data_IF_226749690682
#
_entry.id   IF_226749690682
#
_cell.length_a   1.000
_cell.length_b   1.000
_cell.length_c   1.000
_cell.angle_alpha   90.00
_cell.angle_beta   90.00
_cell.angle_gamma   90.00
#
_symmetry.space_group_name_H-M   'P 1'
#
loop_
_entity.id
_entity.type
_entity.pdbx_description
1 polymer ?
#
# COMPACT_ATOMS: atom_id res chain seq x y z
N UNK A 1 16.76 10.58 5.34
CA UNK A 1 15.59 10.54 6.66
C UNK A 1 14.78 11.19 6.85
N UNK A 2 13.64 11.14 7.39
CA UNK A 2 12.13 12.24 7.85
C UNK A 2 11.80 12.14 9.24
N UNK A 3 11.82 13.15 9.59
CA UNK A 3 11.69 13.73 11.10
C UNK A 3 10.14 13.64 11.34
N UNK A 4 9.32 14.09 10.43
CA UNK A 4 8.64 14.45 10.86
C UNK A 4 6.99 13.76 9.65
N UNK A 5 5.85 13.72 9.56
CA UNK A 5 4.75 13.55 8.55
C UNK A 5 4.88 14.17 7.70
N UNK A 6 4.78 15.57 8.31
CA UNK A 6 4.78 16.65 6.96
C UNK A 6 5.96 16.63 6.21
N UNK A 7 7.32 16.26 7.02
CA UNK A 7 8.44 16.13 6.11
C UNK A 7 8.62 15.27 5.25
N UNK A 8 7.95 13.95 5.43
CA UNK A 8 7.76 12.87 4.41
C UNK A 8 6.84 13.05 3.63
N UNK A 9 5.33 13.70 3.99
CA UNK A 9 4.90 14.50 2.29
C UNK A 9 5.15 15.18 1.66
N UNK A 10 6.16 16.47 2.08
CA UNK A 10 6.82 17.13 1.44
C UNK A 10 7.87 16.27 0.63
N UNK A 11 8.35 15.90 0.77
CA UNK A 11 9.78 15.01 0.76
C UNK A 11 9.11 13.86 -1.01
N UNK A 12 8.13 13.09 -0.27
CA UNK A 12 7.37 12.29 -1.58
C UNK A 12 7.17 12.91 -2.71
N UNK A 13 5.81 14.19 -2.25
CA UNK A 13 5.57 14.95 -3.61
C UNK A 13 6.86 15.15 -4.11
N UNK A 14 7.85 15.91 -3.83
CA UNK A 14 8.79 16.83 -4.28
C UNK A 14 9.69 15.13 -5.53
N UNK A 15 9.67 14.37 -4.62
CA UNK A 15 10.67 13.25 -5.33
C UNK A 15 9.64 13.05 -6.63
N UNK A 16 8.28 12.45 -6.44
CA UNK A 16 7.51 11.81 -7.18
C UNK A 16 7.21 13.06 -8.30
N UNK A 17 7.31 14.33 -8.14
CA UNK A 17 6.69 15.06 -9.46
C UNK A 17 8.39 15.90 -9.95
N UNK A 18 9.03 15.08 -9.45
CA UNK A 18 10.54 15.71 -9.92
C UNK A 18 10.72 14.93 -11.24
N UNK A 19 10.35 13.57 -11.78
CA UNK A 19 9.46 12.80 -12.89
C UNK A 19 11.80 12.36 -13.30
N UNK A 20 12.37 12.26 -12.53
CA UNK A 20 13.92 11.85 -13.09
C UNK A 20 14.35 13.46 -13.36
N UNK A 21 13.88 14.73 -13.43
CA UNK A 21 14.76 15.62 -13.16
C UNK A 21 15.50 16.17 -11.99
N UNK A 22 16.75 15.64 -12.45
CA UNK A 22 18.16 15.78 -11.23
C UNK A 22 17.99 16.83 -10.82
N UNK A 23 17.46 18.29 -11.14
CA UNK A 23 17.44 19.82 -10.39
C UNK A 23 16.49 19.68 -9.67
N UNK A 24 15.04 19.68 -9.88
CA UNK A 24 13.70 19.62 -9.16
C UNK A 24 13.56 18.36 -7.99
N UNK A 25 14.30 17.10 -8.67
CA UNK A 25 14.69 16.19 -7.05
C UNK A 25 15.22 16.83 -6.09
N UNK A 26 16.39 17.73 -6.77
CA UNK A 26 17.54 18.34 -5.54
C UNK A 26 18.87 17.26 -5.70
N UNK A 27 19.10 16.57 -6.64
CA UNK A 27 20.17 16.00 -7.07
C UNK A 27 19.76 14.29 -6.60
N UNK A 28 18.62 14.35 -5.88
CA UNK A 28 18.35 12.47 -5.58
C UNK A 28 17.84 11.96 -7.07
N UNK A 29 18.31 10.61 -6.73
CA UNK A 29 17.94 9.62 -7.81
C UNK A 29 16.32 9.47 -7.49
N UNK A 30 15.61 9.59 -8.60
CA UNK A 30 13.88 9.19 -8.71
C UNK A 30 13.56 7.64 -9.26
N UNK A 31 14.63 7.30 -10.30
CA UNK A 31 14.28 6.34 -10.81
C UNK A 31 13.67 4.77 -10.12
N UNK A 32 13.53 4.84 -8.82
CA UNK A 32 13.59 4.05 -8.04
C UNK A 32 12.79 4.92 -6.45
N UNK A 33 11.80 4.95 -5.90
CA UNK A 33 11.41 5.52 -5.23
C UNK A 33 10.62 4.75 -4.08
N UNK A 34 10.93 4.96 -2.50
CA UNK A 34 9.90 4.46 -1.75
C UNK A 34 10.52 4.91 -0.69
N UNK A 35 9.67 4.32 0.38
CA UNK A 35 9.55 4.51 1.68
C UNK A 35 9.09 3.79 2.61
N UNK A 36 10.03 3.70 3.79
CA UNK A 36 9.68 2.48 5.15
C UNK A 36 8.97 3.56 6.20
N UNK A 37 8.52 3.67 6.78
CA UNK A 37 7.73 4.45 8.10
C UNK A 37 7.93 4.08 9.18
N UNK A 38 8.59 4.40 9.99
CA UNK A 38 8.95 3.02 11.42
C UNK A 38 8.29 3.77 12.81
N UNK A 39 7.47 5.08 12.38
CA UNK A 39 6.78 6.04 13.53
C UNK A 39 6.03 6.94 13.06
N UNK A 40 5.26 7.56 13.64
CA UNK A 40 4.72 9.26 13.00
C UNK A 40 5.75 9.71 12.70
N UNK A 41 6.98 10.22 13.63
CA UNK A 41 8.31 10.91 13.12
C UNK A 41 8.85 10.55 11.80
N UNK A 42 8.83 9.10 12.21
CA UNK A 42 10.62 8.63 11.45
C UNK A 42 10.00 7.75 10.17
N UNK A 43 10.74 8.30 9.65
CA UNK A 43 11.07 7.33 7.78
C UNK A 43 12.06 7.41 7.03
N UNK A 44 12.65 6.36 6.59
CA UNK A 44 13.73 5.71 5.62
C UNK A 44 12.92 6.23 4.11
N UNK A 45 13.57 7.08 3.53
CA UNK A 45 12.98 7.76 2.02
C UNK A 45 14.32 6.58 1.58
N UNK A 46 14.18 5.73 0.55
CA UNK A 46 14.85 4.66 -0.27
C UNK A 46 14.45 5.65 -2.05
N UNK A 47 16.05 6.34 -2.22
CA UNK A 47 16.19 6.34 -3.69
C UNK A 47 17.17 5.48 -4.08
N UNK A 48 16.48 5.95 -5.68
CA UNK A 48 17.49 4.88 -6.35
C UNK A 48 17.45 5.24 -7.98
N UNK A 49 18.87 4.80 -8.74
CA UNK A 49 19.21 4.51 -9.85
C UNK A 49 19.70 3.90 -10.38
N UNK A 50 19.26 2.89 -11.77
CA UNK A 50 20.60 1.89 -12.51
C UNK A 50 21.85 2.48 -12.27
N UNK A 51 22.93 1.52 -12.07
CA UNK A 51 23.84 1.84 -12.53
C UNK A 51 24.89 0.57 -13.16
N UNK A 52 26.01 0.90 -13.51
CA UNK A 52 26.82 -0.25 -14.08
C UNK A 52 27.83 -0.48 -13.39
N UNK A 53 28.05 -2.06 -13.52
CA UNK A 53 29.00 -2.73 -12.52
C UNK A 53 29.98 -2.14 -12.01
N UNK A 54 29.92 -2.09 -10.81
CA UNK A 54 31.37 -1.38 -9.97
C UNK A 54 32.87 -1.59 -10.65
N UNK A 55 33.37 -0.96 -10.94
CA UNK A 55 34.89 -1.20 -11.40
C UNK A 55 35.75 -0.97 -10.69
N UNK A 56 35.67 -0.01 -9.95
CA UNK A 56 36.89 0.39 -9.15
C UNK A 56 36.60 -0.45 -7.40
N UNK A 57 38.06 -0.17 -6.34
CA UNK A 57 37.81 -0.61 -5.35
C UNK A 57 36.76 -0.06 -4.52
N UNK A 58 36.64 1.11 -4.85
CA UNK A 58 35.37 1.99 -3.82
C UNK A 58 34.51 2.07 -4.15
N UNK A 59 33.78 1.78 -5.21
CA UNK A 59 32.63 1.40 -5.90
C UNK A 59 31.97 -0.15 -4.94
N UNK A 60 32.93 -0.94 -5.30
CA UNK A 60 33.19 -2.52 -4.68
C UNK A 60 32.64 -2.13 -2.90
N UNK A 61 33.34 -1.52 -2.40
CA UNK A 61 32.99 -1.55 -1.26
C UNK A 61 31.36 -0.87 -0.46
N UNK A 62 30.49 -0.43 -1.56
CA UNK A 62 29.43 0.13 -1.60
C UNK A 62 28.47 -0.99 -1.74
N UNK A 63 28.91 -2.39 -2.26
CA UNK A 63 27.91 -3.36 -2.85
C UNK A 63 27.43 -3.90 -1.44
N UNK A 64 25.75 -3.97 -1.42
CA UNK A 64 25.17 -4.84 -0.44
C UNK A 64 24.42 -5.36 -1.04
N UNK A 65 24.51 -6.91 -0.61
CA UNK A 65 24.05 -8.16 -0.82
C UNK A 65 22.67 -8.00 0.27
N UNK A 66 21.34 -7.49 -0.01
CA UNK A 66 20.49 -6.76 1.33
C UNK A 66 20.16 -8.83 1.36
N UNK A 67 19.97 -9.26 0.30
CA UNK A 67 19.40 -10.40 0.66
C UNK A 67 19.87 -11.43 0.84
N UNK A 68 20.97 -12.09 1.44
CA UNK A 68 21.77 -12.97 1.81
C UNK A 68 21.15 -13.89 2.81
N UNK A 69 20.96 -14.86 2.87
CA UNK A 69 20.04 -15.37 4.11
C UNK A 69 20.49 -14.87 5.48
N UNK A 70 21.81 -15.14 5.55
CA UNK A 70 22.39 -14.63 7.16
C UNK A 70 22.39 -13.54 7.30
N UNK A 71 22.05 -12.49 6.20
CA UNK A 71 21.62 -10.97 6.78
C UNK A 71 20.50 -10.46 7.25
N UNK A 72 20.45 -9.20 7.89
CA UNK A 72 18.98 -9.10 8.38
C UNK A 72 17.84 -8.63 7.62
N UNK A 73 16.77 -8.78 7.32
CA UNK A 73 15.69 -8.76 6.59
C UNK A 73 15.41 -7.06 6.31
N UNK A 74 15.26 -6.70 5.11
CA UNK A 74 15.73 -5.17 4.49
C UNK A 74 15.14 -4.29 5.63
N UNK A 75 13.85 -4.46 6.40
CA UNK A 75 13.44 -3.15 6.67
C UNK A 75 14.29 -3.33 7.87
N UNK A 76 14.64 -4.37 8.66
CA UNK A 76 15.37 -4.28 9.78
C UNK A 76 16.70 -3.43 9.64
N UNK A 77 17.51 -4.13 8.37
CA UNK A 77 18.53 -2.94 7.73
C UNK A 77 18.35 -1.64 7.85
N UNK A 78 17.41 -1.49 6.75
CA UNK A 78 16.66 0.28 7.09
C UNK A 78 16.54 0.75 8.46
N UNK A 79 15.77 0.10 9.81
CA UNK A 79 15.85 0.38 11.07
C UNK A 79 17.22 0.90 11.38
N UNK A 80 18.17 -0.20 11.29
CA UNK A 80 19.39 -0.19 12.14
C UNK A 80 20.29 1.29 11.69
N UNK A 81 20.19 1.88 10.21
CA UNK A 81 20.99 2.66 9.57
C UNK A 81 20.00 3.76 10.43
N UNK A 82 18.80 4.02 10.38
CA UNK A 82 17.66 5.09 11.01
C UNK A 82 18.00 5.21 12.80
N UNK A 83 18.17 4.01 13.04
CA UNK A 83 18.36 4.20 14.61
C UNK A 83 20.25 4.49 14.93
N UNK A 84 21.18 4.37 13.52
CA UNK A 84 21.93 4.83 13.72
C UNK A 84 22.63 6.68 13.68
N UNK A 85 21.65 6.97 13.45
CA UNK A 85 21.43 8.45 13.02
C UNK A 85 21.97 9.12 11.31
N UNK A 86 22.06 7.98 10.86
CA UNK A 86 22.40 8.41 9.60
C UNK A 86 21.35 9.36 8.53
N UNK A 87 22.03 10.51 8.06
CA UNK A 87 21.17 11.41 7.27
C UNK A 87 20.86 11.06 6.17
N UNK A 88 21.81 10.67 5.44
CA UNK A 88 21.64 9.87 4.12
C UNK A 88 23.05 8.61 4.00
N UNK A 89 22.34 7.45 3.50
CA UNK A 89 23.74 6.55 3.17
C UNK A 89 23.59 5.75 1.78
N UNK A 90 24.67 5.75 1.09
CA UNK A 90 24.48 5.10 -0.11
C UNK A 90 24.94 3.35 -0.44
N UNK A 91 24.55 2.53 -1.14
CA UNK A 91 25.05 1.54 -0.93
C UNK A 91 24.51 1.10 -2.72
N UNK A 92 24.60 0.53 -3.01
CA UNK A 92 25.06 -0.14 -4.31
C UNK A 92 24.34 -2.03 -4.21
N UNK A 93 23.22 -2.35 -4.63
CA UNK A 93 22.66 -3.01 -4.50
C UNK A 93 22.60 -4.08 -5.88
N UNK A 94 23.05 -4.95 -5.59
CA UNK A 94 22.35 -5.99 -6.62
C UNK A 94 21.26 -6.35 -7.14
N UNK A 95 20.61 -5.90 -8.52
CA UNK A 95 19.58 -5.91 -9.13
C UNK A 95 18.79 -7.05 -8.34
N UNK A 96 18.92 -8.22 -8.27
CA UNK A 96 18.54 -9.41 -8.18
C UNK A 96 17.79 -9.55 -6.00
N UNK A 97 18.61 -9.27 -5.73
CA UNK A 97 18.77 -8.60 -4.50
C UNK A 97 17.69 -7.30 -4.40
N UNK A 98 17.72 -6.47 -4.62
CA UNK A 98 16.99 -5.01 -4.87
C UNK A 98 15.19 -5.62 -4.87
N UNK A 99 14.93 -6.45 -6.53
CA UNK A 99 13.76 -7.14 -6.54
C UNK A 99 13.04 -8.08 -5.49
N UNK A 100 14.11 -8.85 -4.83
CA UNK A 100 13.23 -9.83 -3.71
C UNK A 100 13.42 -8.99 -2.58
N UNK A 101 13.69 -7.80 -2.24
CA UNK A 101 13.76 -7.30 -1.08
C UNK A 101 13.11 -7.59 0.17
N UNK A 102 11.67 -7.83 -0.13
CA UNK A 102 11.02 -8.21 1.18
C UNK A 102 10.36 -9.73 0.67
N UNK A 103 11.02 -10.14 0.20
CA UNK A 103 10.50 -11.92 -0.54
C UNK A 103 11.16 -12.79 0.88
N UNK A 104 12.58 -12.13 1.51
CA UNK A 104 12.52 -13.39 2.81
C UNK A 104 12.15 -13.33 3.62
N UNK A 105 10.97 -12.24 4.49
CA UNK A 105 10.87 -11.46 5.25
C UNK A 105 8.77 -11.52 4.82
N UNK A 106 8.49 -11.26 3.90
CA UNK A 106 7.04 -11.48 3.46
C UNK A 106 6.92 -9.58 3.90
N UNK A 107 7.37 -8.66 3.09
CA UNK A 107 7.55 -7.44 4.30
C UNK A 107 8.07 -7.43 5.04
N UNK A 108 7.19 -7.61 6.25
CA UNK A 108 7.81 -7.92 7.92
C UNK A 108 6.76 -9.21 8.59
N UNK A 109 5.76 -9.57 8.14
CA UNK A 109 4.91 -10.99 8.08
C UNK A 109 5.27 -11.94 9.18
N UNK A 110 6.64 -12.30 8.05
CA UNK A 110 7.17 -13.16 9.19
C UNK A 110 8.34 -12.74 10.47
N UNK A 111 8.50 -11.58 11.30
CA UNK A 111 8.38 -11.36 11.77
C UNK A 111 7.27 -11.28 13.33
N UNK A 112 6.03 -11.36 12.75
CA UNK A 112 5.16 -11.52 13.67
C UNK A 112 4.68 -13.03 13.75
N UNK A 113 4.85 -13.65 12.82
CA UNK A 113 4.68 -15.42 12.88
C UNK A 113 5.75 -16.06 13.58
N UNK A 114 6.87 -15.49 13.65
CA UNK A 114 8.35 -16.18 14.22
C UNK A 114 9.04 -14.86 14.81
N UNK A 115 8.88 -14.55 16.01
CA UNK A 115 9.13 -12.86 16.33
C UNK A 115 10.84 -12.85 16.54
N UNK A 116 11.83 -14.23 16.21
CA UNK A 116 12.99 -13.94 16.83
C UNK A 116 13.35 -14.42 15.32
N UNK A 117 12.78 -14.51 14.43
CA UNK A 117 13.34 -14.74 12.91
C UNK A 117 14.26 -14.02 12.38
N UNK A 118 14.58 -13.02 12.64
CA UNK A 118 15.67 -11.83 12.38
C UNK A 118 16.99 -12.14 13.74
N UNK A 119 16.70 -12.68 14.26
CA UNK A 119 17.83 -13.25 15.20
C UNK A 119 19.26 -13.99 14.65
N UNK A 120 20.20 -13.36 14.57
CA UNK A 120 21.52 -13.97 14.16
C UNK A 120 21.89 -15.26 14.15
N UNK A 121 21.39 -15.64 15.34
CA UNK A 121 21.73 -17.54 15.09
C UNK A 121 20.88 -18.23 14.18
N UNK A 122 19.06 -17.78 14.29
CA UNK A 122 17.94 -18.28 13.67
C UNK A 122 18.63 -17.70 12.01
N UNK A 123 18.80 -16.88 11.64
CA UNK A 123 19.08 -16.66 10.58
C UNK A 123 20.37 -17.37 9.59
N UNK A 124 21.10 -17.41 10.63
CA UNK A 124 22.19 -19.19 10.55
C UNK A 124 22.03 -20.06 10.09
N UNK A 125 20.93 -20.38 11.28
CA UNK A 125 20.39 -22.16 10.59
C UNK A 125 19.54 -22.20 9.60
N UNK A 126 18.36 -21.30 9.77
CA UNK A 126 17.06 -21.47 9.23
C UNK A 126 16.79 -20.55 8.45
N UNK A 127 17.75 -19.08 7.65
CA UNK A 127 17.43 -18.41 6.93
C UNK A 127 17.14 -18.65 5.42
N UNK A 128 18.02 -19.68 5.10
CA UNK A 128 18.06 -19.93 4.02
C UNK A 128 16.64 -21.12 3.66
N UNK A 129 15.86 -21.15 4.24
CA UNK A 129 15.02 -21.81 3.96
C UNK A 129 13.56 -21.07 3.50
N UNK A 130 13.75 -19.35 3.86
CA UNK A 130 13.08 -18.57 3.08
C UNK A 130 11.60 -18.66 3.79
N UNK A 131 11.23 -17.74 3.31
CA UNK A 131 9.42 -17.73 3.82
C UNK A 131 8.84 -19.06 3.39
N UNK A 132 8.33 -19.16 3.75
CA UNK A 132 6.92 -20.47 3.29
C UNK A 132 5.63 -19.40 2.39
N UNK A 133 5.25 -20.55 1.28
CA UNK A 133 4.72 -19.87 0.08
C UNK A 133 3.39 -19.69 0.49
N UNK A 134 2.80 -18.42 0.18
CA UNK A 134 1.27 -17.87 0.87
C UNK A 134 0.43 -18.66 0.48
N UNK A 135 0.11 -19.25 -0.69
CA UNK A 135 -0.82 -20.15 -0.98
C UNK A 135 -1.15 -21.54 0.11
N UNK A 136 0.51 -22.02 -0.10
CA UNK A 136 -0.09 -22.98 1.11
C UNK A 136 -0.14 -22.44 2.60
N UNK A 137 0.23 -21.49 3.08
CA UNK A 137 -0.65 -21.09 3.81
C UNK A 137 -2.20 -21.15 3.96
N UNK A 138 -2.43 -20.69 3.18
CA UNK A 138 -4.58 -19.95 3.20
C UNK A 138 -4.89 -21.56 2.70
N UNK A 139 -4.24 -22.68 2.01
CA UNK A 139 -4.53 -23.72 2.10
C UNK A 139 -5.03 -24.59 3.64
N UNK A 140 -4.12 -24.42 4.35
CA UNK A 140 -4.46 -24.99 5.71
C UNK A 140 -5.25 -23.70 6.81
N UNK A 141 -6.05 -22.59 6.19
CA UNK A 141 -7.11 -21.94 7.01
C UNK A 141 -8.29 -22.23 6.28
N UNK A 142 -9.10 -23.05 7.77
CA UNK A 142 -9.99 -23.46 7.47
C UNK A 142 -10.87 -21.94 8.00
N UNK A 143 -12.42 -22.24 8.00
CA UNK A 143 -13.16 -21.01 7.73
C UNK A 143 -12.95 -20.09 9.15
N UNK A 144 -12.72 -20.74 10.24
CA UNK A 144 -12.47 -20.41 11.56
C UNK A 144 -11.50 -19.95 11.97
N UNK A 145 -10.17 -20.47 11.40
CA UNK A 145 -8.82 -19.72 10.89
C UNK A 145 -8.82 -18.63 10.24
N UNK A 146 -9.18 -18.52 9.45
CA UNK A 146 -9.73 -17.53 8.73
C UNK A 146 -10.38 -16.17 9.13
N UNK A 147 -11.50 -16.53 9.77
CA UNK A 147 -12.59 -15.18 10.54
C UNK A 147 -11.43 -14.81 11.82
N UNK A 148 -10.87 -15.71 12.94
CA UNK A 148 -9.61 -15.56 13.53
C UNK A 148 -8.69 -14.41 13.42
N UNK A 149 -8.18 -15.10 12.09
CA UNK A 149 -7.04 -14.08 11.25
C UNK A 149 -7.54 -12.55 11.05
N UNK A 150 -8.99 -12.25 10.38
CA UNK A 150 -9.51 -11.17 10.16
C UNK A 150 -9.41 -10.33 11.34
N UNK A 151 -10.17 -10.99 12.61
CA UNK A 151 -10.11 -10.16 13.91
C UNK A 151 -8.96 -10.18 14.36
N UNK A 152 -7.82 -10.58 14.09
CA UNK A 152 -6.21 -10.42 15.12
C UNK A 152 -5.53 -9.56 14.28
N UNK A 153 -5.77 -9.43 12.74
CA UNK A 153 -4.11 -9.51 11.77
C UNK A 153 -5.21 -8.19 11.32
N UNK A 154 -4.27 -7.24 10.58
CA UNK A 154 -4.34 -6.33 9.28
C UNK A 154 -3.44 -6.32 8.17
N UNK A 155 -4.43 -6.73 6.95
CA UNK A 155 -3.70 -6.32 5.76
C UNK A 155 -4.40 -5.57 5.07
N UNK A 156 -4.12 -4.12 5.21
CA UNK A 156 -4.88 -3.27 4.38
C UNK A 156 -4.05 -2.22 3.70
N UNK A 157 -4.01 -1.20 2.98
CA UNK A 157 -3.97 -0.63 1.95
C UNK A 157 -4.37 0.32 1.39
N UNK A 158 -3.85 1.43 1.52
CA UNK A 158 -4.94 2.96 0.83
C UNK A 158 -3.37 3.41 -0.18
N UNK A 159 -4.38 3.48 -1.47
CA UNK A 159 -3.66 4.53 -2.42
C UNK A 159 -4.51 5.87 -2.24
N UNK A 160 -3.76 6.68 -1.70
CA UNK A 160 -4.22 7.94 -1.43
C UNK A 160 -3.41 8.82 -2.05
N UNK A 161 -4.16 9.98 -2.86
CA UNK A 161 -3.62 11.50 -3.26
C UNK A 161 -2.11 11.97 -2.24
N UNK A 162 -0.82 12.06 -2.86
CA UNK A 162 0.45 11.88 -1.77
C UNK A 162 0.53 13.27 -0.65
N UNK A 163 -0.77 14.20 -1.39
CA UNK A 163 -1.43 15.43 -0.52
C UNK A 163 -1.71 15.41 0.69
N UNK A 164 -2.50 14.09 0.90
CA UNK A 164 -2.88 13.29 1.74
C UNK A 164 -2.31 12.32 3.05
N UNK A 165 -1.34 12.47 2.57
CA UNK A 165 -0.16 11.51 3.33
C UNK A 165 -0.04 11.80 4.62
N UNK A 166 0.54 12.61 4.90
CA UNK A 166 -0.03 12.81 6.49
C UNK A 166 -0.81 12.67 7.48
N UNK A 167 -2.31 13.07 6.47
CA UNK A 167 -3.24 12.51 7.39
C UNK A 167 -3.91 11.03 7.52
N UNK A 168 -2.93 10.42 6.53
CA UNK A 168 -2.83 9.06 6.27
C UNK A 168 -2.68 8.10 6.84
N UNK A 169 -0.75 9.04 7.41
CA UNK A 169 -0.38 8.53 8.49
C UNK A 169 -1.10 8.37 9.70
N UNK A 170 -1.57 9.73 10.43
CA UNK A 170 -2.55 10.10 11.66
C UNK A 170 -3.57 8.79 11.79
N UNK A 171 -3.82 8.53 10.52
CA UNK A 171 -5.71 8.01 10.57
C UNK A 171 -5.42 6.13 11.18
N UNK A 172 -3.70 5.76 10.20
CA UNK A 172 -3.14 4.39 10.28
C UNK A 172 -3.02 4.10 11.25
N UNK A 173 -2.31 5.16 12.20
CA UNK A 173 -2.04 5.38 14.11
C UNK A 173 -3.17 4.88 14.66
N UNK A 174 -4.34 6.05 14.36
CA UNK A 174 -5.70 5.96 14.91
C UNK A 174 -6.32 4.14 14.85
N UNK A 175 -6.10 3.64 13.47
CA UNK A 175 -7.06 2.75 13.22
C UNK A 175 -6.25 1.23 13.20
N UNK A 176 -5.14 1.17 13.45
CA UNK A 176 -4.38 0.29 12.94
C UNK A 176 -3.02 -0.02 14.55
N UNK A 177 -2.44 1.54 14.65
CA UNK A 177 -1.12 1.48 15.39
C UNK A 177 0.02 0.28 15.13
N UNK A 178 0.50 0.32 13.59
CA UNK A 178 0.99 -0.72 13.15
C UNK A 178 2.55 -0.31 12.78
N UNK A 179 3.46 -0.42 13.04
CA UNK A 179 4.91 -0.53 12.15
C UNK A 179 6.01 -1.14 11.85
N UNK A 180 6.28 -1.56 10.92
CA UNK A 180 7.24 -0.37 9.81
C UNK A 180 5.60 -0.24 8.90
N UNK A 181 5.32 0.85 8.19
CA UNK A 181 4.63 1.06 6.93
C UNK A 181 4.88 1.20 6.01
N UNK A 182 4.70 0.82 4.71
CA UNK A 182 5.02 0.19 3.47
C UNK A 182 4.85 1.97 2.69
N UNK A 183 5.49 2.25 2.07
CA UNK A 183 5.22 3.70 1.44
C UNK A 183 5.31 3.25 0.08
N UNK A 184 4.85 3.39 -1.13
CA UNK A 184 5.34 3.15 -2.88
C UNK A 184 4.60 5.01 -3.64
N UNK A 185 5.01 5.34 -4.26
CA UNK A 185 4.45 6.32 -4.78
C UNK A 185 4.09 5.99 -6.36
N UNK A 186 2.77 6.38 -6.56
CA UNK A 186 2.31 5.58 -7.93
C UNK A 186 1.63 6.77 -8.67
N UNK A 187 2.24 6.86 -10.00
CA UNK A 187 1.65 7.76 -10.98
C UNK A 187 0.52 7.19 -11.65
N UNK A 188 -0.85 8.46 -11.71
CA UNK A 188 -2.06 8.04 -12.27
C UNK A 188 -2.19 8.89 -13.45
N UNK A 189 -2.63 8.75 -14.38
CA UNK A 189 -2.82 9.52 -16.06
C UNK A 189 -4.66 9.65 -16.09
N UNK A 190 -4.96 10.52 -16.06
CA UNK A 190 -6.17 11.18 -16.90
C UNK A 190 -5.83 10.97 -18.30
N UNK A 191 -6.54 10.14 -18.86
CA UNK A 191 -7.08 9.74 -20.62
C UNK A 191 -8.41 10.48 -20.73
N UNK A 192 -9.28 11.21 -19.85
CA UNK A 192 -10.36 11.32 -20.40
C UNK A 192 -11.07 10.05 -20.72
N UNK A 193 -12.02 10.40 -21.94
CA UNK A 193 -12.97 8.76 -21.91
C UNK A 193 -12.25 7.62 -22.12
N UNK A 194 -10.60 7.67 -22.73
CA UNK A 194 -10.10 6.36 -22.04
C UNK A 194 -9.04 5.90 -21.02
N UNK A 195 -9.68 7.30 -20.03
CA UNK A 195 -9.34 6.77 -18.45
C UNK A 195 -10.18 5.19 -18.20
N UNK A 196 -9.40 3.85 -17.60
CA UNK A 196 -9.67 3.16 -17.02
C UNK A 196 -10.55 3.17 -16.00
N UNK A 197 -10.66 1.75 -15.37
CA UNK A 197 -11.24 1.97 -13.31
C UNK A 197 -10.49 2.69 -12.58
N UNK A 198 -9.13 3.04 -12.89
CA UNK A 198 -8.46 4.06 -12.21
C UNK A 198 -8.52 5.72 -13.14
N UNK A 199 -9.36 6.47 -12.36
CA UNK A 199 -9.07 7.71 -12.97
C UNK A 199 -9.39 9.03 -11.66
N UNK A 200 -8.22 9.69 -12.13
CA UNK A 200 -7.71 10.74 -10.97
C UNK A 200 -8.55 11.70 -11.36
N UNK A 201 -9.11 12.11 -9.94
CA UNK A 201 -10.46 13.43 -9.47
C UNK A 201 -8.89 14.36 -10.00
N UNK A 202 -9.84 15.33 -10.45
CA UNK A 202 -9.50 16.35 -11.58
C UNK A 202 -8.54 17.57 -10.18
N UNK A 203 -9.02 17.49 -8.89
CA UNK A 203 -8.22 18.23 -8.04
C UNK A 203 -6.79 17.47 -7.49
N UNK A 204 -7.04 16.29 -7.79
CA UNK A 204 -5.97 15.63 -7.65
C UNK A 204 -4.52 15.76 -8.52
N UNK A 205 -4.74 16.26 -9.83
CA UNK A 205 -3.76 16.26 -10.61
C UNK A 205 -2.74 17.08 -10.31
N UNK A 206 -0.99 16.86 -10.99
CA UNK A 206 -0.20 17.78 -11.12
C UNK A 206 -0.56 18.67 -12.20
N UNK A 207 0.11 20.14 -11.78
CA UNK A 207 0.11 21.10 -12.70
C UNK A 207 0.51 20.50 -13.82
N UNK A 208 -0.04 20.97 -14.98
CA UNK A 208 0.27 20.55 -16.38
C UNK A 208 1.82 20.40 -16.98
N UNK A 209 2.46 19.76 -16.67
CA UNK A 209 3.61 19.58 -17.57
C UNK A 209 3.56 18.78 -18.99
N UNK A 210 3.99 18.99 -19.55
CA UNK A 210 4.10 18.54 -21.11
C UNK A 210 2.90 18.27 -21.52
N UNK A 211 1.24 18.82 -21.24
CA UNK A 211 0.24 18.57 -22.05
C UNK A 211 -0.51 17.19 -21.67
N UNK A 212 0.03 16.43 -20.72
CA UNK A 212 -0.67 15.42 -20.13
C UNK A 212 -1.16 15.44 -18.61
N UNK A 213 -2.17 15.17 -17.92
CA UNK A 213 -2.76 15.08 -16.68
C UNK A 213 -2.66 14.16 -15.92
N UNK A 214 -2.17 14.46 -14.84
CA UNK A 214 -1.77 13.03 -14.59
C UNK A 214 -1.60 13.53 -12.83
N UNK A 215 -1.73 12.57 -11.38
CA UNK A 215 -1.10 12.85 -10.54
C UNK A 215 -0.10 12.00 -9.53
N UNK A 216 -0.33 11.98 -8.79
CA UNK A 216 0.48 11.08 -7.83
C UNK A 216 -0.26 10.78 -6.52
N UNK A 217 -0.39 9.49 -6.61
CA UNK A 217 -0.81 8.91 -5.35
C UNK A 217 0.05 7.77 -4.94
N UNK A 218 0.24 7.52 -3.40
CA UNK A 218 0.60 6.66 -2.46
C UNK A 218 0.27 5.62 -2.33
N UNK A 219 0.32 4.40 -2.04
CA UNK A 219 0.45 3.40 -1.56
C UNK A 219 0.94 3.17 -0.32
N UNK A 220 -0.18 3.23 0.99
CA UNK A 220 0.26 3.05 2.43
C UNK A 220 -0.26 2.09 2.79
N UNK A 221 0.90 1.27 3.17
CA UNK A 221 0.37 -0.27 3.70
C UNK A 221 0.94 -0.32 4.93
N UNK A 222 -0.17 -1.36 5.71
CA UNK A 222 0.19 -1.80 7.07
C UNK A 222 -0.21 -3.80 6.99
N UNK A 223 0.13 -3.65 7.38
CA UNK A 223 0.20 -5.15 7.55
C UNK A 223 1.16 -5.70 9.06
N UNK A 224 0.33 -6.37 9.94
CA UNK A 224 0.45 -6.50 11.42
C UNK A 224 -0.58 -6.90 12.12
N UNK A 225 -0.40 -7.22 13.45
CA UNK A 225 -1.39 -7.11 14.03
C UNK A 225 -1.59 -5.55 15.48
N UNK A 226 -3.24 -5.39 15.20
CA UNK A 226 -3.29 -3.99 15.54
C UNK A 226 -2.96 -3.87 17.11
N UNK A 227 -2.76 -2.76 17.52
CA UNK A 227 -2.28 -2.22 18.84
C UNK A 227 -3.53 -2.92 19.77
N UNK A 228 -4.62 -2.86 19.57
CA UNK A 228 -5.87 -3.12 20.59
C UNK A 228 -5.61 -4.46 21.05
N UNK A 229 -5.67 -5.61 20.07
CA UNK A 229 -4.84 -6.93 20.16
C UNK A 229 -3.81 -7.30 20.78
N UNK A 230 -2.36 -6.69 20.37
CA UNK A 230 -1.48 -6.47 20.96
C UNK A 230 -1.42 -5.99 22.67
N UNK A 231 -2.64 -5.50 23.15
CA UNK A 231 -3.10 -5.21 24.07
C UNK A 231 -3.41 -6.39 24.81
N UNK A 232 -4.40 -7.21 24.20
CA UNK A 232 -5.09 -8.26 24.47
C UNK A 232 -6.72 -7.54 24.58
N UNK A 233 -6.89 -6.72 23.93
CA UNK A 233 -8.19 -6.41 23.50
C UNK A 233 -8.86 -7.31 22.64
N UNK A 234 -10.01 -6.50 22.71
CA UNK A 234 -10.97 -7.42 21.26
C UNK A 234 -11.07 -5.97 20.27
N UNK A 235 -10.68 -6.35 18.35
CA UNK A 235 -10.80 -5.33 17.83
C UNK A 235 -12.14 -5.65 16.83
N UNK A 236 -12.46 -4.66 15.97
CA UNK A 236 -13.86 -4.58 15.38
C UNK A 236 -13.22 -4.45 13.85
N UNK A 237 -12.85 -5.45 13.11
CA UNK A 237 -12.12 -5.48 12.02
C UNK A 237 -13.70 -4.48 11.08
N UNK A 238 -14.84 -4.97 10.97
CA UNK A 238 -15.91 -4.33 10.47
C UNK A 238 -15.95 -2.74 10.52
N UNK A 239 -15.88 -2.45 11.87
CA UNK A 239 -15.50 -0.90 12.05
C UNK A 239 -14.52 -0.17 11.45
N UNK A 240 -13.60 -0.85 11.53
CA UNK A 240 -12.11 0.01 11.23
C UNK A 240 -11.89 0.00 10.21
N UNK A 241 -12.23 -1.40 9.48
CA UNK A 241 -11.68 -1.53 7.73
C UNK A 241 -12.90 -0.38 6.97
N UNK A 242 -13.76 -0.47 7.64
CA UNK A 242 -15.16 0.66 6.95
C UNK A 242 -15.02 1.94 6.94
N UNK A 243 -14.33 2.10 8.07
CA UNK A 243 -13.87 4.08 8.11
C UNK A 243 -12.71 3.85 7.23
N UNK A 244 -11.86 2.68 7.03
CA UNK A 244 -10.78 2.98 6.99
C UNK A 244 -10.88 3.48 5.15
N UNK A 245 -11.86 2.37 4.55
CA UNK A 245 -12.49 2.72 3.04
C UNK A 245 -13.13 3.58 2.72
N UNK A 246 -14.15 4.06 3.87
CA UNK A 246 -14.81 5.48 3.11
C UNK A 246 -13.78 6.51 3.46
N UNK A 247 -12.97 7.03 4.25
CA UNK A 247 -12.02 7.99 4.13
C UNK A 247 -11.47 8.10 2.93
N UNK A 248 -10.80 6.44 2.84
CA UNK A 248 -9.95 6.64 1.27
C UNK A 248 -10.32 7.01 -0.04
N UNK A 249 -11.84 6.49 0.57
CA UNK A 249 -12.63 7.20 -0.89
C UNK A 249 -12.91 8.36 -0.98
N UNK A 250 -13.27 9.19 0.34
CA UNK A 250 -13.84 10.42 0.33
C UNK A 250 -12.10 11.63 -0.27
N UNK A 251 -11.22 10.85 -0.03
CA UNK A 251 -9.87 11.62 -0.48
C UNK A 251 -9.66 11.65 -1.65
N UNK A 252 -10.57 11.27 -2.72
CA UNK A 252 -9.82 10.51 -4.05
C UNK A 252 -9.26 9.63 -4.33
N UNK A 253 -9.04 8.56 -3.52
CA UNK A 253 -7.95 7.50 -3.16
C UNK A 253 -8.72 5.84 -3.24
N UNK A 254 -7.96 5.06 -3.31
CA UNK A 254 -8.64 3.52 -3.74
C UNK A 254 -8.00 2.69 -2.86
N UNK A 255 -8.71 1.32 -2.94
CA UNK A 255 -7.89 0.50 -1.63
C UNK A 255 -7.28 -0.80 -2.94
N UNK A 256 -6.27 -1.22 -2.61
CA UNK A 256 -6.51 -2.33 -3.35
C UNK A 256 -6.66 -4.12 -3.14
N UNK A 257 -7.25 -4.54 -4.40
CA UNK A 257 -7.87 -5.54 -4.57
C UNK A 257 -7.70 -6.93 -3.75
N UNK A 258 -6.51 -6.88 -3.68
CA UNK A 258 -5.98 -8.41 -3.02
C UNK A 258 -5.69 -8.18 -1.39
N UNK A 259 -6.41 -7.26 -0.71
CA UNK A 259 -6.71 -6.49 0.66
C UNK A 259 -8.09 -6.96 0.96
N UNK A 260 -8.97 -7.37 2.34
CA UNK A 260 -10.10 -7.74 2.57
C UNK A 260 -10.72 -6.34 2.18
N UNK A 261 -11.47 -6.24 1.89
CA UNK A 261 -12.68 -5.71 1.69
C UNK A 261 -13.90 -5.54 2.30
N UNK A 262 -14.57 -4.24 2.80
CA UNK A 262 -16.07 -4.44 3.55
C UNK A 262 -16.98 -3.24 3.10
N UNK A 263 -16.62 -3.05 1.70
CA UNK A 263 -17.70 -2.12 1.25
C UNK A 263 -18.89 -3.20 0.39
N UNK A 264 -19.90 -2.48 0.45
CA UNK A 264 -21.12 -2.64 -0.53
C UNK A 264 -20.90 -2.81 -2.27
N UNK A 265 -21.60 -3.24 -2.76
CA UNK A 265 -21.37 -3.21 -4.70
C UNK A 265 -21.25 -1.64 -4.65
N UNK A 266 -22.56 -0.90 -4.00
CA UNK A 266 -22.33 0.04 -4.39
C UNK A 266 -21.71 1.13 -3.95
N UNK A 267 -20.70 1.30 -2.50
CA UNK A 267 -19.35 1.66 -2.10
C UNK A 267 -17.93 1.19 -3.13
N UNK A 268 -18.23 0.12 -3.70
CA UNK A 268 -16.97 -0.45 -4.29
C UNK A 268 -17.42 0.60 -5.82
N UNK A 269 -18.74 0.83 -6.51
CA UNK A 269 -18.84 1.53 -7.73
C UNK A 269 -18.11 2.91 -7.44
N UNK A 270 -18.51 3.56 -6.21
CA UNK A 270 -17.95 4.82 -6.12
C UNK A 270 -16.24 4.85 -6.21
N UNK A 271 -15.51 3.49 -5.95
CA UNK A 271 -13.81 3.88 -5.70
C UNK A 271 -13.92 4.06 -6.99
N UNK A 272 -14.05 3.29 -8.73
CA UNK A 272 -13.42 3.21 -9.72
C UNK A 272 -14.77 3.68 -10.79
N UNK A 273 -14.03 4.34 -11.71
CA UNK A 273 -14.45 4.77 -13.00
C UNK A 273 -14.54 3.28 -13.55
N UNK A 274 -16.08 2.99 -14.07
CA UNK A 274 -16.59 1.75 -14.33
C UNK A 274 -17.21 1.99 -15.70
N UNK A 275 -17.16 3.32 -16.87
CA UNK A 275 -17.89 3.28 -17.36
C UNK A 275 -17.21 2.97 -18.64
N UNK A 276 -16.05 2.83 -18.80
CA UNK A 276 -15.65 2.13 -19.83
C UNK A 276 -15.15 0.75 -20.29
N UNK A 277 -15.61 -0.08 -19.15
CA UNK A 277 -15.45 -1.51 -18.69
C UNK A 277 -17.02 -1.55 -19.11
N UNK A 278 -18.20 -0.90 -19.11
CA UNK A 278 -19.37 -1.58 -19.24
C UNK A 278 -19.96 -1.40 -20.48
N UNK A 279 -18.78 0.01 -21.11
CA UNK A 279 -19.50 0.28 -22.58
C UNK A 279 -18.74 -0.68 -23.22
N UNK A 280 -17.62 -1.17 -22.93
CA UNK A 280 -17.07 -2.31 -23.71
C UNK A 280 -17.45 -3.42 -23.63
N UNK A 281 -18.12 -4.03 -22.25
CA UNK A 281 -19.15 -5.42 -22.09
C UNK A 281 -19.93 -5.22 -23.50
N UNK A 282 -21.32 -4.14 -23.24
CA UNK A 282 -22.07 -4.07 -23.93
C UNK A 282 -21.90 -4.35 -25.33
N UNK A 283 -20.79 -3.46 -26.14
CA UNK A 283 -20.14 -3.58 -27.05
C UNK A 283 -19.74 -4.63 -27.96
N UNK A 284 -19.08 -5.96 -27.01
CA UNK A 284 -18.51 -7.25 -27.37
C UNK A 284 -20.01 -8.23 -26.81
N UNK A 285 -20.72 -7.69 -26.38
CA UNK A 285 -21.98 -8.82 -25.94
C UNK A 285 -21.08 -9.86 -24.93
N UNK A 286 -20.70 -9.14 -24.13
CA UNK A 286 -20.13 -9.88 -22.82
C UNK A 286 -20.75 -9.54 -21.41
N UNK A 287 -21.99 -8.86 -21.79
CA UNK A 287 -22.69 -7.96 -20.44
C UNK A 287 -23.23 -9.42 -19.29
N UNK A 288 -23.19 -10.64 -20.16
CA UNK A 288 -23.80 -11.87 -19.21
C UNK A 288 -22.20 -12.58 -19.27
N UNK A 289 -21.68 -12.56 -19.75
CA UNK A 289 -20.21 -13.87 -20.26
C UNK A 289 -19.52 -14.03 -18.71
N UNK A 290 -19.09 -12.83 -17.97
CA UNK A 290 -18.30 -12.59 -17.03
C UNK A 290 -18.61 -12.27 -15.92
N UNK A 291 -18.21 -12.57 -14.30
CA UNK A 291 -18.60 -12.08 -13.39
C UNK A 291 -18.16 -10.09 -13.08
N UNK A 292 -18.99 -9.31 -11.96
CA UNK A 292 -18.04 -7.89 -12.32
C UNK A 292 -17.30 -8.17 -11.53
N UNK A 293 -15.83 -7.38 -11.52
CA UNK A 293 -14.81 -7.73 -10.38
C UNK A 293 -15.09 -7.73 -8.82
N UNK A 294 -16.07 -6.84 -8.41
CA UNK A 294 -16.63 -7.34 -7.51
C UNK A 294 -17.23 -8.37 -6.88
N UNK A 295 -17.73 -9.23 -7.91
CA UNK A 295 -18.03 -10.50 -7.36
C UNK A 295 -16.65 -11.31 -7.10
N UNK A 296 -16.02 -11.13 -7.07
CA UNK A 296 -14.71 -11.97 -7.31
C UNK A 296 -13.75 -10.93 -5.85
N UNK A 297 -13.83 -10.02 -5.47
CA UNK A 297 -12.81 -9.73 -4.61
C UNK A 297 -13.86 -9.27 -3.35
N UNK A 298 -15.53 -9.25 -3.21
CA UNK A 298 -16.01 -9.31 -1.98
C UNK A 298 -15.62 -10.10 -1.25
N UNK A 299 -15.87 -9.68 -0.09
CA UNK A 299 -15.42 -10.40 1.29
C UNK A 299 -16.40 -12.30 1.12
N UNK A 300 -15.71 -12.99 1.65
CA UNK A 300 -15.96 -14.20 1.71
C UNK A 300 -17.16 -14.77 2.72
N UNK A 301 -18.57 -15.26 2.23
CA UNK A 301 -19.57 -15.20 3.63
C UNK A 301 -19.20 -15.96 4.98
N UNK A 302 -19.90 -14.95 5.50
CA UNK A 302 -19.18 -15.70 7.06
C UNK A 302 -17.75 -14.54 8.27
N UNK A 303 -17.18 -13.99 7.08
CA UNK A 303 -16.24 -13.12 7.42
C UNK A 303 -16.73 -11.57 7.76
N UNK A 304 -17.55 -10.63 7.12
CA UNK A 304 -18.29 -9.53 7.32
C UNK A 304 -20.09 -9.69 6.83
N UNK A 305 -20.70 -9.08 7.79
CA UNK A 305 -21.84 -8.82 7.41
C UNK A 305 -22.28 -7.49 7.26
N UNK A 306 -22.42 -7.03 5.86
CA UNK A 306 -23.09 -6.33 5.60
C UNK A 306 -24.33 -5.90 5.35
N UNK A 307 -25.33 -6.62 5.99
CA UNK A 307 -26.73 -6.16 5.16
C UNK A 307 -27.78 -5.27 5.64
N UNK A 308 -26.92 -4.88 6.93
CA UNK A 308 -27.72 -3.43 7.01
C UNK A 308 -27.58 -2.46 6.22
N UNK A 309 -25.85 -2.15 5.85
CA UNK A 309 -25.86 -1.43 5.66
C UNK A 309 -26.35 -1.35 3.68
N UNK A 310 -26.17 -2.79 2.88
CA UNK A 310 -27.26 -3.02 1.64
C UNK A 310 -28.76 -3.02 2.02
N UNK A 311 -29.40 -2.71 3.19
CA UNK A 311 -30.53 -2.57 3.30
C UNK A 311 -30.82 -1.19 3.81
N UNK A 312 -29.71 -0.51 3.66
CA UNK A 312 -29.82 1.07 3.90
C UNK A 312 -29.90 1.71 2.26
N UNK A 313 -28.69 1.31 1.75
CA UNK A 313 -28.93 2.00 0.23
C UNK A 313 -29.84 1.55 -0.33
N UNK A 314 -30.50 0.24 0.01
CA UNK A 314 -32.08 -0.23 -1.36
C UNK A 314 -33.12 1.31 -0.30
N UNK A 315 -32.82 1.16 0.64
CA UNK A 315 -33.89 2.39 1.22
C UNK A 315 -34.10 3.48 0.80
N UNK A 316 -32.44 4.28 0.42
CA UNK A 316 -32.32 5.77 0.09
C UNK A 316 -33.00 5.72 -1.34
N UNK A 317 -32.39 4.60 -2.16
CA UNK A 317 -32.89 4.08 -3.34
C UNK A 317 -33.87 4.09 -3.71
N UNK A 318 -35.13 3.63 -3.41
CA UNK A 318 -36.93 3.54 -3.10
C UNK A 318 -37.05 5.52 -2.67
N UNK A 319 -36.62 5.86 -1.85
CA UNK A 319 -36.94 7.06 -1.30
C UNK A 319 -36.22 8.56 -2.14
N UNK A 320 -35.80 8.10 -3.79
CA UNK A 320 -35.34 9.19 -4.57
C UNK A 320 -34.44 10.40 -3.81
N UNK A 321 -34.14 9.77 -2.93
CA UNK A 321 -32.67 10.27 -2.20
C UNK A 321 -31.82 10.13 -2.75
N UNK A 322 -30.93 10.89 -3.79
CA UNK A 322 -29.52 10.45 -4.33
C UNK A 322 -28.89 10.58 -3.30
N UNK A 323 -28.41 8.88 -3.02
CA UNK A 323 -27.14 8.48 -2.49
C UNK A 323 -25.79 9.50 -2.70
N UNK A 324 -25.40 9.88 -1.68
CA UNK A 324 -24.74 11.80 -1.59
C UNK A 324 -23.64 11.50 -3.06
N UNK A 325 -23.94 11.96 -4.29
CA UNK A 325 -23.10 12.05 -5.27
C UNK A 325 -22.23 13.26 -4.48
N UNK A 326 -21.52 12.90 -3.46
CA UNK A 326 -20.43 14.38 -2.73
C UNK A 326 -19.42 13.86 -3.38
N UNK A 327 -18.84 13.76 -5.07
CA UNK A 327 -17.59 14.70 -5.49
C UNK A 327 -18.24 15.64 -6.51
N UNK A 328 -18.44 16.31 -6.40
CA UNK A 328 -18.70 17.53 -7.92
C UNK A 328 -18.00 17.27 -8.83
N UNK A 329 -17.81 16.35 -9.84
CA UNK A 329 -17.01 16.24 -11.17
C UNK A 329 -16.55 18.08 -11.52
N UNK A 330 -15.37 18.66 -11.68
CA UNK A 330 -15.00 19.61 -11.84
C UNK A 330 -13.28 19.44 -11.91
#
# INVERSE_FOLDING_TARGET
>A
MTKSASELQETMTKLSEADGDEEASGGLPTQFLEATVYSKETAVVQCGKMVDAPTTAEDKRLINGINWWWKPFYFRHLQTLLEQGHETYVEIIPLKHYYHRFTRSIFWEIEDMIPFANHPIYRFFWGWMGAPEVSLLKLFQGPVIRKNSVNAHVVQESCMPVRRLEEGLSKFEDWWDIYPLLLFPLRTYDRGIHSGFLNPHGKNLCPKKGGQNWGIWVDLAAYGTPKVVRDGGDFDPKTAVRKFEHWTRDVGGWAPYYTDIFCTRNEYKQMFDHSLWERQRERFGASDAFPEPYDKVRSEPGIVDLTAEEAAEAAAEKAGTPVSDTMSRS
#
